data_IF_806499764206
#
_entry.id   IF_806499764206
#
_cell.length_a   1.000
_cell.length_b   1.000
_cell.length_c   1.000
_cell.angle_alpha   90.00
_cell.angle_beta   90.00
_cell.angle_gamma   90.00
#
_symmetry.space_group_name_H-M   'P 1'
#
loop_
_entity.id
_entity.type
_entity.pdbx_description
1 polymer ?
#
# COMPACT_ATOMS: atom_id res chain seq x y z
N UNK A 1 -15.08 -14.27 -3.54
CA UNK A 1 -15.26 -13.66 -2.58
C UNK A 1 -16.28 -12.60 -2.54
N UNK A 2 -17.87 -13.16 -2.82
CA UNK A 2 -18.86 -12.34 -3.18
C UNK A 2 -19.19 -11.53 -2.13
N UNK A 3 -19.33 -9.89 -2.03
CA UNK A 3 -19.63 -9.01 -1.38
C UNK A 3 -19.77 -9.08 0.16
N UNK A 4 -18.67 -8.92 1.10
CA UNK A 4 -18.93 -8.96 1.82
C UNK A 4 -18.21 -7.43 2.62
N UNK A 5 -19.54 -6.30 2.65
CA UNK A 5 -20.33 -5.16 2.57
C UNK A 5 -19.67 -5.03 4.14
N UNK A 6 -19.76 -5.23 5.03
CA UNK A 6 -18.99 -5.36 6.38
C UNK A 6 -17.48 -6.31 6.92
N UNK A 7 -17.11 -6.89 5.76
CA UNK A 7 -15.75 -7.51 5.85
C UNK A 7 -15.01 -6.07 6.67
N UNK A 8 -14.52 -5.87 7.91
CA UNK A 8 -13.17 -5.27 8.58
C UNK A 8 -11.95 -5.48 8.54
N UNK A 9 -11.37 -6.53 8.47
CA UNK A 9 -10.15 -7.05 8.14
C UNK A 9 -10.22 -8.29 7.46
N UNK A 10 -8.74 -7.72 6.30
CA UNK A 10 -7.92 -9.32 5.77
C UNK A 10 -7.39 -9.30 6.04
N UNK A 11 -6.31 -10.86 6.30
CA UNK A 11 -5.70 -10.98 6.44
C UNK A 11 -4.85 -12.22 5.63
N UNK A 12 -3.88 -12.29 5.22
CA UNK A 12 -3.69 -13.14 3.87
C UNK A 12 -2.18 -13.15 3.84
N UNK A 13 -1.98 -14.96 5.18
CA UNK A 13 -0.82 -15.02 5.17
C UNK A 13 -0.36 -16.43 4.75
N UNK A 14 0.87 -17.04 4.19
CA UNK A 14 1.37 -17.84 3.64
C UNK A 14 0.41 -18.28 2.56
N UNK A 15 0.06 -17.32 1.46
CA UNK A 15 -0.27 -17.94 0.77
C UNK A 15 1.02 -17.95 -0.82
N UNK A 16 1.28 -18.87 -0.73
CA UNK A 16 2.48 -18.99 -1.70
C UNK A 16 2.01 -19.01 -3.47
N UNK A 17 0.83 -19.55 -3.37
CA UNK A 17 0.28 -19.74 -4.89
C UNK A 17 -0.71 -18.56 -5.71
N UNK A 18 -0.81 -17.55 -4.84
CA UNK A 18 -1.63 -16.44 -4.79
C UNK A 18 -1.12 -15.13 -5.38
N UNK A 19 -1.52 -14.77 -6.34
CA UNK A 19 -0.96 -13.86 -7.92
C UNK A 19 -1.98 -12.37 -7.20
N UNK A 20 -3.26 -12.93 -7.11
CA UNK A 20 -4.40 -11.43 -7.79
C UNK A 20 -4.91 -12.04 -6.48
N UNK A 21 -5.58 -10.59 -5.86
CA UNK A 21 -6.88 -10.57 -5.20
C UNK A 21 -7.77 -10.37 -6.50
N UNK A 22 -8.75 -11.16 -6.99
CA UNK A 22 -9.62 -10.57 -8.13
C UNK A 22 -10.80 -11.01 -7.84
N UNK A 23 -12.02 -10.13 -9.09
CA UNK A 23 -13.47 -10.45 -8.75
C UNK A 23 -13.67 -10.47 -10.18
N UNK A 24 -14.31 -11.32 -10.76
CA UNK A 24 -15.35 -10.89 -12.28
C UNK A 24 -15.68 -10.55 -12.80
N UNK A 25 -15.76 -9.15 -12.68
CA UNK A 25 -17.28 -8.64 -13.32
C UNK A 25 -16.75 -6.82 -13.04
N UNK A 26 -17.30 -6.17 -13.88
CA UNK A 26 -16.99 -4.90 -13.95
C UNK A 26 -17.47 -3.84 -13.14
N UNK A 27 -17.67 -4.07 -11.59
CA UNK A 27 -18.27 -3.17 -11.03
C UNK A 27 -17.70 -1.73 -11.20
N UNK A 28 -18.45 -0.95 -11.72
CA UNK A 28 -18.72 0.65 -11.48
C UNK A 28 -17.73 0.98 -9.97
N UNK A 29 -16.70 1.60 -10.02
CA UNK A 29 -16.15 2.03 -8.84
C UNK A 29 -16.51 1.88 -7.60
N UNK A 30 -17.18 0.61 -7.62
CA UNK A 30 -17.80 0.42 -5.92
C UNK A 30 -15.97 -0.75 -5.73
N UNK A 31 -15.49 0.38 -4.55
CA UNK A 31 -14.33 0.10 -3.34
C UNK A 31 -14.72 -1.52 -3.16
N UNK A 32 -14.04 -1.77 -3.42
CA UNK A 32 -13.86 -3.62 -2.56
C UNK A 32 -13.29 -3.86 -1.82
N UNK A 33 -14.17 -3.98 -0.63
CA UNK A 33 -14.93 -4.27 1.09
C UNK A 33 -15.27 -2.79 1.66
N UNK A 34 -16.23 -2.54 1.59
CA UNK A 34 -16.57 -0.76 1.73
C UNK A 34 -16.44 -0.63 3.36
N UNK A 35 -16.74 -1.35 4.12
CA UNK A 35 -15.98 -1.26 4.94
C UNK A 35 -14.67 -1.72 5.73
N UNK A 36 -13.87 -2.04 4.68
CA UNK A 36 -12.48 -2.67 5.33
C UNK A 36 -11.29 -1.34 5.99
N UNK A 37 -11.19 -1.81 6.74
CA UNK A 37 -10.29 -0.86 8.40
C UNK A 37 -9.07 -1.66 7.81
N UNK A 38 -9.05 -2.68 8.10
CA UNK A 38 -7.54 -2.90 8.37
C UNK A 38 -7.25 -4.45 7.26
N UNK A 39 -6.06 -4.65 6.52
CA UNK A 39 -5.27 -5.55 5.67
C UNK A 39 -4.08 -5.73 6.35
N UNK A 40 -4.04 -7.12 6.56
CA UNK A 40 -2.63 -7.26 6.71
C UNK A 40 -1.74 -8.75 5.54
N UNK A 41 -0.86 -8.19 4.90
CA UNK A 41 -0.51 -9.21 3.78
C UNK A 41 1.04 -9.87 4.56
N UNK A 42 1.26 -11.29 4.50
CA UNK A 42 2.34 -11.62 5.49
C UNK A 42 2.98 -13.36 4.27
N UNK A 43 3.92 -12.92 4.02
CA UNK A 43 4.77 -14.18 3.40
C UNK A 43 4.06 -14.80 2.40
N UNK A 44 3.12 -13.86 1.33
CA UNK A 44 2.25 -13.63 0.37
C UNK A 44 3.15 -13.55 -1.00
N UNK A 45 4.33 -14.14 -1.24
CA UNK A 45 5.67 -14.55 -2.28
C UNK A 45 4.98 -13.92 -3.45
N UNK A 46 4.07 -14.34 -4.17
CA UNK A 46 3.69 -14.34 -5.34
C UNK A 46 2.96 -13.30 -5.48
N UNK A 47 2.36 -12.48 -5.01
CA UNK A 47 0.99 -11.41 -4.67
C UNK A 47 1.92 -10.17 -5.35
N UNK A 48 0.72 -10.07 -6.59
CA UNK A 48 1.08 -8.85 -7.37
C UNK A 48 0.36 -7.67 -7.11
N UNK A 49 -0.61 -7.85 -6.83
CA UNK A 49 -1.60 -6.89 -6.66
C UNK A 49 -2.87 -7.25 -6.04
N UNK A 50 -3.63 -5.75 -5.53
CA UNK A 50 -4.68 -6.11 -5.02
C UNK A 50 -6.04 -6.41 -6.19
N UNK A 51 -5.70 -6.09 -7.29
CA UNK A 51 -6.54 -5.76 -8.56
C UNK A 51 -6.27 -6.19 -9.86
N UNK A 52 -6.50 -6.86 -10.30
CA UNK A 52 -5.96 -7.22 -11.88
C UNK A 52 -6.73 -6.05 -13.17
N UNK A 53 -6.08 -5.51 -13.67
CA UNK A 53 -6.07 -4.32 -14.42
C UNK A 53 -6.31 -5.60 -15.93
N UNK A 54 -7.58 -5.19 -16.56
CA UNK A 54 -7.95 -5.95 -17.72
C UNK A 54 -6.22 -4.94 -18.47
N UNK A 55 -6.01 -6.59 -19.53
CA UNK A 55 -4.63 -5.66 -20.01
C UNK A 55 -5.05 -4.69 -21.48
N UNK A 56 -6.18 -4.25 -21.23
CA UNK A 56 -6.60 -3.04 -22.31
C UNK A 56 -6.33 -2.11 -22.20
N UNK A 57 -5.60 -1.37 -21.16
CA UNK A 57 -5.70 0.18 -20.58
C UNK A 57 -3.94 -0.06 -21.75
N UNK A 58 -4.03 0.71 -22.31
CA UNK A 58 -2.96 0.85 -23.50
C UNK A 58 -1.96 1.60 -23.17
N UNK A 59 -0.67 1.11 -22.96
CA UNK A 59 0.74 1.23 -22.25
C UNK A 59 1.08 2.95 -23.38
N UNK A 60 0.61 3.51 -23.42
CA UNK A 60 1.14 4.84 -24.18
C UNK A 60 0.92 5.71 -23.71
N UNK A 61 0.51 6.24 -22.59
CA UNK A 61 0.83 7.30 -21.70
C UNK A 61 1.85 7.91 -20.87
N UNK A 62 2.81 7.91 -21.86
CA UNK A 62 4.00 8.40 -21.60
C UNK A 62 4.25 9.49 -20.58
N UNK A 63 3.28 10.23 -19.67
CA UNK A 63 3.85 10.91 -18.85
C UNK A 63 3.57 11.08 -17.22
N UNK A 64 3.65 9.79 -16.35
CA UNK A 64 4.17 9.96 -14.98
C UNK A 64 4.30 8.08 -14.35
N UNK A 65 5.54 7.99 -14.13
CA UNK A 65 5.59 7.13 -13.31
C UNK A 65 4.77 7.21 -12.11
N UNK A 66 3.83 7.78 -11.71
CA UNK A 66 3.08 7.74 -10.66
C UNK A 66 1.43 7.28 -11.59
N UNK A 67 1.46 7.34 -12.68
CA UNK A 67 0.15 7.35 -13.25
C UNK A 67 -0.56 5.70 -12.65
N UNK A 68 0.10 5.15 -12.69
CA UNK A 68 -0.03 3.42 -12.29
C UNK A 68 -0.54 3.06 -11.49
N UNK A 69 -0.15 3.84 -10.01
CA UNK A 69 -0.98 3.80 -8.40
C UNK A 69 -2.06 4.67 -8.40
N UNK A 70 -2.38 5.47 -9.48
CA UNK A 70 -3.01 6.49 -9.45
C UNK A 70 -4.58 5.53 -10.37
N UNK A 71 -4.50 4.96 -11.34
CA UNK A 71 -5.12 4.07 -11.88
C UNK A 71 -6.09 2.66 -11.04
N UNK A 72 -5.27 2.76 -9.49
CA UNK A 72 -5.38 1.68 -8.89
C UNK A 72 -6.67 2.49 -8.40
N UNK A 73 -7.94 1.78 -8.29
CA UNK A 73 -9.01 1.76 -7.14
C UNK A 73 -8.71 2.09 -5.57
N UNK A 74 -9.20 4.02 -5.55
CA UNK A 74 -8.15 3.72 -3.75
C UNK A 74 -9.03 2.93 -2.71
N UNK A 75 -7.92 2.60 -1.36
CA UNK A 75 -8.57 1.74 -0.14
C UNK A 75 -10.21 2.71 0.33
N UNK A 76 -10.87 2.11 0.37
CA UNK A 76 -12.07 2.59 1.04
C UNK A 76 -11.79 3.28 2.30
N UNK A 77 -13.09 4.65 2.28
CA UNK A 77 -12.76 5.51 3.22
C UNK A 77 -12.22 4.81 5.17
N UNK A 78 -12.82 3.97 5.30
CA UNK A 78 -12.49 3.27 6.89
C UNK A 78 -11.36 2.89 6.86
N UNK A 79 -10.62 2.62 5.56
CA UNK A 79 -8.88 1.93 5.73
C UNK A 79 -7.86 2.97 6.92
N UNK A 80 -7.75 1.87 7.71
CA UNK A 80 -7.05 2.89 9.03
C UNK A 80 -5.50 2.08 8.98
N UNK A 81 -5.66 0.85 8.83
CA UNK A 81 -4.36 -0.03 8.98
C UNK A 81 -4.12 -0.93 7.89
N UNK A 82 -2.62 -1.05 7.73
CA UNK A 82 -1.61 -1.83 6.88
C UNK A 82 -0.93 -2.43 7.28
N UNK A 83 -0.71 -3.58 6.89
CA UNK A 83 0.69 -4.65 6.99
C UNK A 83 0.82 -4.94 5.83
N UNK A 84 2.35 -5.09 5.69
CA UNK A 84 2.95 -5.57 4.28
C UNK A 84 4.58 -5.79 4.52
N UNK A 85 4.70 -7.42 5.62
CA UNK A 85 5.89 -8.12 4.86
C UNK A 85 5.68 -9.18 4.25
N UNK A 86 7.57 -8.85 4.42
CA UNK A 86 7.67 -10.19 3.46
C UNK A 86 6.84 -10.66 2.07
N UNK A 87 6.49 -9.49 1.25
CA UNK A 87 5.39 -9.59 -0.11
C UNK A 87 6.27 -9.14 -1.09
N UNK A 88 7.64 -9.74 -1.98
CA UNK A 88 8.59 -9.12 -2.42
C UNK A 88 7.94 -8.53 -4.17
N UNK A 89 6.77 -9.41 -4.26
CA UNK A 89 6.42 -9.08 -5.93
C UNK A 89 4.96 -8.04 -5.93
N UNK A 90 4.61 -7.90 -4.46
CA UNK A 90 3.84 -6.66 -4.59
C UNK A 90 3.80 -5.17 -5.30
N UNK A 91 4.00 -5.14 -6.54
CA UNK A 91 3.86 -4.14 -6.93
C UNK A 91 2.09 -3.35 -7.27
N UNK A 92 1.25 -3.70 -7.49
CA UNK A 92 -0.59 -3.33 -7.48
C UNK A 92 -1.33 -3.09 -6.72
N UNK A 93 -0.72 -2.33 -5.71
CA UNK A 93 -1.43 -1.73 -4.69
C UNK A 93 -1.48 -0.12 -4.58
N UNK A 94 -2.88 0.56 -3.91
CA UNK A 94 -3.24 1.64 -3.98
C UNK A 94 -2.34 2.29 -3.12
N UNK A 95 -2.22 3.66 -3.39
CA UNK A 95 -1.48 4.41 -2.64
C UNK A 95 -2.24 4.56 -0.94
N UNK A 96 -1.63 4.60 0.25
CA UNK A 96 -2.20 4.59 1.80
C UNK A 96 -2.52 5.59 2.12
N UNK A 97 -2.39 7.05 1.37
CA UNK A 97 -1.90 8.40 2.29
C UNK A 97 -2.95 8.40 3.57
N UNK A 98 -3.99 8.23 3.91
CA UNK A 98 -5.03 8.40 4.88
C UNK A 98 -5.14 7.71 5.97
N UNK A 99 -4.02 6.59 6.02
CA UNK A 99 -3.44 5.82 7.58
C UNK A 99 -3.53 6.77 8.80
N UNK A 100 -4.54 6.50 9.56
CA UNK A 100 -4.93 7.29 10.85
C UNK A 100 -4.32 6.18 12.41
N UNK A 101 -4.10 4.94 11.83
CA UNK A 101 -3.71 4.13 13.10
C UNK A 101 -1.91 3.25 12.53
N UNK A 102 -2.33 2.46 11.44
CA UNK A 102 -1.20 1.55 11.75
C UNK A 102 -0.77 1.63 10.17
N UNK A 103 1.03 1.37 10.35
CA UNK A 103 1.67 0.99 8.88
C UNK A 103 2.59 0.10 9.24
N UNK A 104 2.59 -1.17 9.46
CA UNK A 104 3.73 -2.48 9.27
C UNK A 104 4.57 -2.29 7.77
N UNK A 105 5.72 -2.14 7.24
CA UNK A 105 6.06 -2.37 5.93
C UNK A 105 7.44 -2.96 6.41
N UNK A 106 7.74 -4.10 5.35
CA UNK A 106 9.68 -4.63 5.59
C UNK A 106 9.55 -6.16 4.58
N UNK A 107 10.60 -6.10 4.34
CA UNK A 107 11.24 -6.98 3.46
C UNK A 107 10.31 -7.30 2.00
N UNK A 108 9.41 -6.04 0.87
CA UNK A 108 8.70 -6.23 0.05
C UNK A 108 9.06 -5.17 -0.87
N UNK A 109 8.05 -5.47 -1.91
CA UNK A 109 8.55 -4.18 -2.70
C UNK A 109 8.19 -2.73 -2.26
N UNK A 110 9.46 -2.09 -2.53
CA UNK A 110 8.90 -0.45 -1.65
C UNK A 110 8.36 0.41 -2.64
N UNK A 111 8.47 0.63 -3.68
CA UNK A 111 7.56 1.33 -4.91
C UNK A 111 6.15 1.79 -4.88
N UNK A 112 5.53 1.07 -3.80
CA UNK A 112 4.15 1.48 -3.40
C UNK A 112 4.02 2.57 -1.98
N UNK A 113 5.03 2.07 -1.03
CA UNK A 113 5.87 2.99 -0.29
C UNK A 113 6.35 4.72 -0.46
N UNK A 114 7.02 4.14 -1.65
CA UNK A 114 7.95 5.53 -1.83
C UNK A 114 6.92 6.13 -2.79
N UNK A 115 5.96 5.51 -3.22
CA UNK A 115 4.46 6.30 -4.32
C UNK A 115 3.53 7.16 -3.51
N UNK A 116 3.19 6.32 -2.57
CA UNK A 116 2.74 7.10 -1.28
C UNK A 116 3.21 8.22 -0.31
N UNK A 117 4.82 8.06 0.03
CA UNK A 117 4.93 9.51 0.48
C UNK A 117 5.48 10.47 -0.08
N UNK A 118 5.49 10.12 -1.71
CA UNK A 118 5.82 11.23 -2.51
C UNK A 118 4.53 11.73 -2.90
N UNK A 119 3.28 11.87 -2.82
CA UNK A 119 2.10 12.33 -2.68
C UNK A 119 2.17 13.47 -2.14
N UNK A 120 3.11 14.04 -1.41
CA UNK A 120 3.21 15.46 -0.77
C UNK A 120 3.50 16.54 -2.26
N UNK A 121 3.92 15.87 -3.37
CA UNK A 121 3.91 16.73 -4.25
C UNK A 121 2.88 17.37 -5.36
N UNK A 122 1.92 16.05 -5.08
CA UNK A 122 0.90 16.22 -6.29
C UNK A 122 -0.54 17.33 -5.78
N UNK A 123 -0.66 18.16 -6.63
CA UNK A 123 -2.25 18.63 -6.32
C UNK A 123 -3.24 18.06 -6.34
N UNK A 124 -3.56 16.86 -5.91
CA UNK A 124 -4.73 15.85 -5.68
C UNK A 124 -5.50 16.39 -4.17
N UNK A 125 -6.19 16.35 -3.99
CA UNK A 125 -7.40 17.20 -3.00
C UNK A 125 -6.80 16.06 -1.53
N UNK A 126 -5.56 16.17 -1.17
CA UNK A 126 -5.12 15.72 0.06
C UNK A 126 -5.45 16.87 1.24
N UNK A 127 -6.34 17.07 1.84
CA UNK A 127 -6.24 18.27 2.86
C UNK A 127 -5.05 18.39 3.88
N UNK A 128 -4.35 16.90 3.79
CA UNK A 128 -3.01 16.64 4.79
C UNK A 128 -1.97 16.34 4.30
N UNK A 129 -0.89 16.03 4.46
CA UNK A 129 0.39 15.47 4.17
C UNK A 129 -0.04 14.25 3.76
N UNK A 130 0.27 13.42 3.57
CA UNK A 130 0.30 11.81 3.57
C UNK A 130 1.14 11.18 4.69
N UNK A 131 0.19 10.35 5.24
CA UNK A 131 0.64 9.22 6.54
C UNK A 131 0.53 10.25 7.76
N UNK A 132 0.39 11.88 7.71
CA UNK A 132 -0.15 12.76 8.75
C UNK A 132 -0.93 12.29 10.14
N UNK A 133 -1.72 11.74 9.78
CA UNK A 133 -2.35 11.20 10.61
C UNK A 133 -1.61 9.84 11.33
N UNK A 134 -0.79 9.63 10.55
CA UNK A 134 -0.48 7.80 11.20
C UNK A 134 -0.24 8.09 13.31
N UNK A 135 -0.64 6.84 13.47
CA UNK A 135 0.04 6.87 15.02
C UNK A 135 1.21 5.66 15.39
N UNK A 136 1.49 4.61 14.52
CA UNK A 136 2.52 3.39 14.45
C UNK A 136 2.50 3.57 13.41
N UNK A 137 4.14 3.79 13.11
CA UNK A 137 5.08 2.88 11.85
C UNK A 137 6.21 2.29 12.09
N UNK A 138 6.18 0.94 12.22
CA UNK A 138 6.94 0.12 11.64
C UNK A 138 7.66 -0.11 10.43
N UNK A 139 8.96 -0.07 10.25
CA UNK A 139 9.44 -0.26 8.58
C UNK A 139 10.89 -1.61 9.49
N UNK A 140 10.80 -2.47 8.17
CA UNK A 140 11.54 -4.04 8.79
C UNK A 140 12.18 -3.94 7.60
N UNK A 141 13.77 -3.94 7.42
CA UNK A 141 14.70 -4.42 6.28
C UNK A 141 14.51 -3.86 5.30
N UNK A 142 14.30 -2.07 5.35
CA UNK A 142 13.70 -1.56 4.26
C UNK A 142 14.88 -1.06 3.59
N UNK A 143 14.59 -1.37 2.10
CA UNK A 143 16.20 -0.37 0.81
C UNK A 143 15.20 0.45 0.09
N UNK A 144 14.80 1.05 1.16
CA UNK A 144 14.49 2.98 0.77
C UNK A 144 15.67 3.47 -0.40
N UNK A 145 15.33 3.80 -1.32
CA UNK A 145 16.04 4.97 -2.37
C UNK A 145 15.96 6.17 -1.93
N UNK A 146 16.65 6.83 -0.92
CA UNK A 146 16.40 7.95 -0.01
C UNK A 146 16.43 9.36 -1.24
N UNK A 147 16.98 9.02 -2.71
CA UNK A 147 17.56 9.72 -3.50
C UNK A 147 16.04 9.78 -4.05
N UNK A 148 14.99 9.26 -3.87
CA UNK A 148 13.30 9.09 -4.68
C UNK A 148 12.72 9.84 -3.77
N UNK A 149 12.32 9.42 -2.40
CA UNK A 149 11.83 10.49 -1.20
C UNK A 149 12.04 12.00 -1.27
N UNK A 150 10.39 12.66 -0.65
CA UNK A 150 11.17 14.48 -0.63
C UNK A 150 12.29 14.15 0.57
N UNK A 151 12.72 15.29 0.42
CA UNK A 151 13.25 16.06 1.51
C UNK A 151 12.86 15.99 3.20
N UNK A 152 13.20 15.62 4.17
CA UNK A 152 12.03 15.52 5.04
C UNK A 152 10.88 15.31 5.14
N UNK A 153 10.77 14.10 4.46
CA UNK A 153 9.28 13.50 4.56
C UNK A 153 8.92 12.60 6.13
N UNK A 154 9.91 12.57 6.48
CA UNK A 154 9.17 12.08 8.06
C UNK A 154 9.01 13.43 8.99
N UNK A 155 8.99 14.47 8.58
CA UNK A 155 8.55 15.40 9.39
C UNK A 155 6.71 15.55 8.89
N UNK A 156 6.07 14.82 8.15
CA UNK A 156 5.13 14.94 7.81
C UNK A 156 4.30 14.54 8.64
N UNK A 157 5.10 13.13 9.48
CA UNK A 157 4.50 12.50 10.30
C UNK A 157 3.94 12.55 12.02
N UNK A 158 3.52 14.11 11.72
CA UNK A 158 3.17 14.86 12.86
C UNK A 158 2.19 14.05 13.85
N UNK A 159 1.37 13.14 13.69
CA UNK A 159 0.67 12.38 14.76
C UNK A 159 1.61 11.21 15.33
N UNK A 160 2.32 10.51 15.02
CA UNK A 160 3.41 9.47 14.77
C UNK A 160 3.58 9.55 17.19
N UNK A 161 2.88 8.30 17.06
CA UNK A 161 2.86 8.55 18.97
C UNK A 161 3.94 6.83 19.05
N UNK A 162 4.21 6.15 17.76
CA UNK A 162 5.26 4.98 18.15
C UNK A 162 6.31 4.80 16.66
N UNK A 163 7.43 4.58 16.47
CA UNK A 163 7.97 4.40 15.35
C UNK A 163 9.46 3.92 15.56
N UNK A 164 9.27 2.69 14.84
CA UNK A 164 9.85 1.00 15.24
C UNK A 164 10.94 1.28 13.59
N UNK A 165 11.95 1.14 13.62
CA UNK A 165 12.95 1.05 12.70
C UNK A 165 14.03 -0.44 12.61
N UNK A 166 14.14 -1.84 12.10
CA UNK A 166 14.22 -2.68 12.57
C UNK A 166 15.20 -3.12 11.31
N UNK A 167 16.58 -3.31 11.27
CA UNK A 167 17.34 -3.76 10.16
C UNK A 167 17.70 -5.16 10.41
N UNK A 168 17.24 -6.19 9.81
CA UNK A 168 17.69 -7.38 10.05
C UNK A 168 18.75 -7.72 9.60
N UNK A 169 20.11 -8.22 10.38
CA UNK A 169 21.33 -8.75 10.24
C UNK A 169 21.50 -9.75 9.26
N UNK A 170 21.85 -9.95 7.83
CA UNK A 170 22.31 -10.80 7.23
C UNK A 170 22.57 -11.97 7.62
N UNK A 171 21.26 -13.24 8.51
CA UNK A 171 22.18 -14.44 8.33
C UNK A 171 21.43 -14.98 7.62
N UNK A 172 22.49 -15.42 6.77
CA UNK A 172 22.91 -16.95 5.74
C UNK A 172 22.28 -18.03 6.56
N UNK A 173 20.88 -18.38 6.33
CA UNK A 173 20.58 -19.53 6.26
C UNK A 173 20.74 -20.55 4.77
#
# INVERSE_FOLDING_TARGET
MERLPFLKVVQLCFLHELEYIYYEEPLLFETFFPSLERLDLWKTKKLRGWWRMNDDVNEDDHNCSQSHNLSLPPFPPRFSSLTILECPMLTRVPTFANLDKRLEFGSSNMETLEATINMISSKCWIEFPPLSKLKYLLLENIDLDMKKLPEHWVQNLTSLEHLDVMKLSDKKI
#
